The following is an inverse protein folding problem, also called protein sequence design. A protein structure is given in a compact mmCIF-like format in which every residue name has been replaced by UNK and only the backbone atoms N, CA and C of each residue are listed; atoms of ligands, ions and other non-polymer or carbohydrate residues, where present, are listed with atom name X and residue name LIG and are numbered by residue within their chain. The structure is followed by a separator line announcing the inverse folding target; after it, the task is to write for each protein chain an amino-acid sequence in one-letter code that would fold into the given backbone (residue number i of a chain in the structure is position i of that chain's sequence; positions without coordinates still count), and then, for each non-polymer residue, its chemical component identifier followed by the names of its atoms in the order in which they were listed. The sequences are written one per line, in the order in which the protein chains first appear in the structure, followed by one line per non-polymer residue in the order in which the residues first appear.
data_IF_884373418090
#
_entry.id   IF_884373418090
#
_cell.length_a   1.000
_cell.length_b   1.000
_cell.length_c   1.000
_cell.angle_alpha   90.00
_cell.angle_beta   90.00
_cell.angle_gamma   90.00
#
_symmetry.space_group_name_H-M   'P 1'
#
loop_
_entity.id
_entity.type
_entity.pdbx_description
1 polymer ?
#
# COMPACT_ATOMS: atom_id res chain seq x y z
N UNK A 1 16.58 -12.54 -22.23
CA UNK A 1 15.79 -13.04 -23.64
C UNK A 1 15.01 -13.47 -23.10
N UNK A 2 14.73 -14.82 -21.90
CA UNK A 2 13.40 -15.65 -21.88
C UNK A 2 12.55 -14.67 -21.20
N UNK A 3 12.33 -13.46 -21.14
CA UNK A 3 11.62 -12.44 -20.34
C UNK A 3 11.12 -12.26 -21.46
N UNK A 4 11.74 -11.60 -22.33
CA UNK A 4 10.67 -11.19 -23.40
C UNK A 4 9.84 -12.02 -24.20
N UNK A 5 10.17 -13.41 -24.27
CA UNK A 5 9.55 -14.51 -24.87
C UNK A 5 8.17 -14.68 -23.65
N UNK A 6 8.21 -14.66 -22.50
CA UNK A 6 7.51 -15.45 -21.62
C UNK A 6 6.39 -14.28 -20.77
N UNK A 7 7.05 -12.32 -21.11
CA UNK A 7 6.07 -11.58 -21.18
C UNK A 7 6.22 -10.34 -22.18
N UNK A 8 5.79 -10.47 -23.47
CA UNK A 8 6.08 -10.05 -24.95
C UNK A 8 5.16 -8.69 -24.68
N UNK A 9 4.47 -8.39 -23.58
CA UNK A 9 3.33 -7.41 -23.62
C UNK A 9 3.69 -6.21 -22.38
N UNK A 10 5.27 -6.85 -21.58
CA UNK A 10 5.81 -5.98 -20.87
C UNK A 10 6.90 -5.23 -21.04
N UNK A 11 7.08 -4.05 -21.30
CA UNK A 11 8.67 -3.95 -21.76
C UNK A 11 8.80 -3.43 -19.91
N UNK A 12 9.63 -4.69 -19.45
CA UNK A 12 10.51 -4.59 -18.36
C UNK A 12 11.40 -3.68 -18.52
N UNK A 13 11.79 -2.57 -17.70
CA UNK A 13 12.30 -1.76 -17.55
C UNK A 13 13.46 -1.71 -16.75
N UNK A 14 14.63 -1.07 -16.62
CA UNK A 14 15.66 -1.14 -15.46
C UNK A 14 15.02 -1.33 -14.24
N UNK A 15 14.06 0.00 -13.68
CA UNK A 15 13.64 -0.30 -12.21
C UNK A 15 13.17 -1.44 -11.75
N UNK A 16 12.03 -1.98 -12.85
CA UNK A 16 11.05 -3.49 -12.14
C UNK A 16 12.34 -4.31 -12.15
N UNK A 17 13.57 -4.73 -13.34
CA UNK A 17 14.53 -5.50 -12.91
C UNK A 17 15.00 -5.35 -11.85
N UNK A 18 15.69 -4.67 -11.47
CA UNK A 18 16.25 -4.13 -10.12
C UNK A 18 15.48 -4.26 -9.05
N UNK A 19 14.37 -4.31 -8.96
CA UNK A 19 13.55 -4.29 -7.68
C UNK A 19 13.12 -5.58 -7.36
N UNK A 20 12.95 -6.11 -8.47
CA UNK A 20 12.62 -8.29 -8.54
C UNK A 20 14.29 -8.53 -8.10
N UNK A 21 15.37 -8.15 -8.75
CA UNK A 21 16.35 -8.79 -8.16
C UNK A 21 17.30 -8.69 -6.78
N UNK A 22 16.54 -7.19 -5.77
CA UNK A 22 16.68 -7.07 -4.61
C UNK A 22 15.54 -7.74 -4.10
N UNK A 23 14.49 -7.96 -4.46
CA UNK A 23 13.50 -8.53 -3.34
C UNK A 23 13.57 -10.20 -3.57
N UNK A 24 14.47 -10.42 -4.56
CA UNK A 24 15.18 -11.92 -4.66
C UNK A 24 16.54 -11.90 -3.50
N UNK A 25 17.13 -11.22 -3.43
CA UNK A 25 18.46 -11.20 -2.59
C UNK A 25 17.81 -10.90 -0.86
N UNK A 26 16.58 -10.35 -0.86
CA UNK A 26 15.81 -9.98 0.39
C UNK A 26 15.11 -10.92 0.63
N UNK A 27 15.33 -12.73 0.08
CA UNK A 27 14.33 -13.38 0.25
C UNK A 27 12.26 -13.55 0.61
N UNK A 28 12.00 -12.10 -0.21
CA UNK A 28 11.01 -12.43 -0.60
C UNK A 28 9.73 -13.00 -0.68
N UNK A 29 8.87 -13.18 -0.62
CA UNK A 29 7.62 -14.13 -1.09
C UNK A 29 7.53 -13.53 -2.44
N UNK A 30 6.91 -14.81 -3.52
CA UNK A 30 6.80 -14.30 -4.85
C UNK A 30 5.63 -13.25 -5.34
N UNK A 31 4.77 -13.20 -3.97
CA UNK A 31 3.77 -11.85 -4.36
C UNK A 31 4.28 -10.68 -4.16
N UNK A 32 5.49 -10.30 -3.38
CA UNK A 32 6.22 -9.45 -3.26
C UNK A 32 7.08 -8.89 -4.49
N UNK A 33 8.17 -10.13 -4.82
CA UNK A 33 8.94 -10.11 -5.90
C UNK A 33 7.96 -9.51 -7.29
N UNK A 34 6.65 -9.77 -7.33
CA UNK A 34 5.98 -9.42 -8.74
C UNK A 34 5.42 -7.85 -8.90
N UNK A 35 4.91 -8.15 -7.11
CA UNK A 35 4.64 -6.59 -7.45
C UNK A 35 5.72 -5.42 -7.59
N UNK A 36 6.82 -5.60 -6.99
CA UNK A 36 7.56 -5.52 -7.21
C UNK A 36 8.59 -5.21 -8.96
N UNK A 37 8.71 -6.24 -9.13
CA UNK A 37 8.59 -6.25 -11.07
C UNK A 37 7.49 -5.17 -11.44
N UNK A 38 6.49 -5.17 -11.24
CA UNK A 38 5.47 -4.44 -11.92
C UNK A 38 5.56 -2.84 -11.13
N UNK A 39 5.85 -2.33 -10.30
CA UNK A 39 5.91 -1.34 -9.60
C UNK A 39 5.62 -0.28 -11.01
N UNK A 40 6.79 0.42 -11.61
CA UNK A 40 7.11 0.99 -12.93
C UNK A 40 6.34 0.93 -13.79
N UNK A 41 5.09 -0.15 -14.38
CA UNK A 41 4.67 -0.05 -15.54
C UNK A 41 3.56 1.01 -15.59
N UNK A 42 3.57 1.70 -16.77
CA UNK A 42 3.34 2.77 -17.11
C UNK A 42 1.42 2.75 -17.39
N UNK A 43 0.93 1.48 -17.33
CA UNK A 43 -0.23 1.81 -17.08
C UNK A 43 -1.05 0.19 -16.47
N UNK A 44 -1.71 1.13 -15.80
CA UNK A 44 -2.33 -0.43 -14.65
C UNK A 44 -3.06 -1.52 -15.77
N UNK A 45 -3.77 -1.27 -16.61
CA UNK A 45 -4.46 -1.83 -17.55
C UNK A 45 -3.59 -3.20 -17.86
N UNK A 46 -2.04 -2.61 -17.80
CA UNK A 46 -1.09 -3.67 -18.44
C UNK A 46 -1.05 -4.61 -17.42
N UNK A 47 -1.06 -4.14 -16.08
CA UNK A 47 -0.91 -5.49 -14.87
C UNK A 47 -2.24 -5.96 -14.81
N UNK A 48 -3.11 -5.51 -15.18
CA UNK A 48 -4.48 -6.33 -14.87
C UNK A 48 -4.54 -7.06 -16.22
N UNK A 49 -4.33 -6.95 -16.92
CA UNK A 49 -4.21 -7.70 -18.58
C UNK A 49 -3.27 -8.81 -18.14
N UNK A 50 -2.41 -8.28 -17.94
CA UNK A 50 -1.22 -9.94 -17.52
C UNK A 50 -1.68 -10.99 -16.42
N UNK A 51 -2.54 -10.04 -15.70
CA UNK A 51 -3.02 -10.81 -14.51
C UNK A 51 -4.07 -11.92 -15.06
N UNK A 52 -4.66 -11.27 -15.93
CA UNK A 52 -5.40 -12.30 -16.34
C UNK A 52 -5.33 -13.16 -17.18
N UNK A 53 -4.14 -12.83 -18.43
CA UNK A 53 -4.13 -13.55 -19.65
C UNK A 53 -2.96 -15.30 -18.75
N UNK A 54 -2.44 -14.63 -17.64
CA UNK A 54 -1.81 -16.16 -16.67
C UNK A 54 -2.87 -16.31 -15.52
N UNK A 55 -3.73 -16.04 -15.10
CA UNK A 55 -4.59 -16.46 -14.44
C UNK A 55 -4.31 -15.97 -13.11
N UNK A 56 -3.64 -15.18 -12.94
CA UNK A 56 -2.78 -14.82 -11.41
C UNK A 56 -4.18 -15.19 -10.40
N UNK A 57 -3.14 -15.38 -8.85
CA UNK A 57 -4.41 -14.85 -7.63
C UNK A 57 -4.20 -13.28 -8.02
N UNK A 58 -5.99 -13.38 -7.48
CA UNK A 58 -6.05 -11.95 -7.08
C UNK A 58 -5.53 -11.37 -6.05
N UNK A 59 -4.92 -11.82 -5.06
CA UNK A 59 -3.96 -11.18 -4.40
C UNK A 59 -2.75 -10.79 -4.93
N UNK A 60 -2.33 -11.16 -6.04
CA UNK A 60 -1.17 -11.08 -6.91
C UNK A 60 -1.94 -9.43 -7.56
N UNK A 61 -2.68 -9.68 -8.40
CA UNK A 61 -2.93 -8.74 -8.99
C UNK A 61 -3.50 -7.14 -7.83
N UNK A 62 -3.69 -7.38 -6.88
CA UNK A 62 -3.91 -6.88 -5.76
C UNK A 62 -3.17 -6.08 -5.41
N UNK A 63 -1.94 -6.32 -5.20
CA UNK A 63 -0.89 -6.44 -4.66
C UNK A 63 -0.28 -5.25 -5.74
N UNK A 64 0.00 -5.77 -6.94
CA UNK A 64 0.34 -5.53 -7.85
C UNK A 64 0.22 -4.01 -8.57
N UNK A 65 -1.31 -3.53 -8.52
CA UNK A 65 -1.94 -2.37 -8.44
C UNK A 65 -1.83 -1.42 -7.35
N UNK A 66 -1.83 -1.97 -6.12
CA UNK A 66 -1.51 -0.88 -4.96
C UNK A 66 -0.23 -0.39 -5.06
N UNK A 67 0.78 -1.45 -5.31
CA UNK A 67 2.38 -1.01 -5.00
C UNK A 67 2.37 0.11 -6.68
N UNK A 68 2.16 -0.31 -7.89
CA UNK A 68 1.95 0.65 -8.99
C UNK A 68 1.38 1.83 -9.05
N UNK A 69 0.43 2.03 -8.24
CA UNK A 69 -0.67 3.10 -7.91
C UNK A 69 -0.13 4.04 -7.05
N UNK A 70 0.40 3.85 -5.55
CA UNK A 70 0.65 4.40 -4.43
C UNK A 70 2.45 4.32 -3.95
N UNK A 71 3.25 3.48 -4.82
CA UNK A 71 4.50 3.57 -4.46
C UNK A 71 5.50 5.32 -3.91
N UNK A 72 4.80 5.82 -5.20
CA UNK A 72 5.48 7.27 -4.91
C UNK A 72 5.12 7.76 -3.95
N UNK A 73 3.58 7.94 -3.90
CA UNK A 73 3.10 8.64 -2.91
C UNK A 73 3.91 8.25 -1.37
N UNK A 74 3.35 7.05 -1.32
CA UNK A 74 3.89 5.81 0.07
C UNK A 74 5.39 6.24 0.60
N UNK A 75 6.72 6.56 -0.57
CA UNK A 75 7.96 6.82 -0.87
C UNK A 75 7.96 7.92 -0.22
N UNK A 76 7.04 9.12 -0.29
CA UNK A 76 6.69 10.47 0.40
C UNK A 76 6.26 10.74 1.79
N UNK A 77 6.05 9.85 2.12
CA UNK A 77 4.81 9.48 3.13
C UNK A 77 5.07 10.42 4.54
N UNK A 78 6.14 10.62 4.80
CA UNK A 78 6.35 11.30 5.91
C UNK A 78 5.97 13.47 5.83
N UNK A 79 6.23 13.47 4.23
CA UNK A 79 6.10 14.96 3.99
C UNK A 79 4.21 14.77 3.05
N UNK A 80 3.48 13.91 3.61
CA UNK A 80 2.34 13.98 3.31
C UNK A 80 1.45 14.43 4.77
N UNK A 81 0.38 15.11 4.35
CA UNK A 81 -0.62 15.65 5.51
C UNK A 81 -1.19 14.40 5.71
N UNK A 82 -2.63 15.09 7.00
CA UNK A 82 -3.34 14.30 7.85
C UNK A 82 -4.60 13.52 6.88
N UNK A 83 -4.21 14.38 5.73
CA UNK A 83 -5.97 14.05 4.87
C UNK A 83 -5.31 12.56 3.81
N UNK A 84 -3.88 13.31 3.28
CA UNK A 84 -3.42 12.34 2.11
C UNK A 84 -3.02 10.90 2.79
N UNK A 85 -2.63 11.20 4.12
CA UNK A 85 -2.18 9.83 4.78
C UNK A 85 -3.52 9.24 5.10
N UNK A 86 -4.48 9.46 5.62
CA UNK A 86 -6.07 9.00 5.50
C UNK A 86 -6.41 8.42 4.04
N UNK A 87 -6.38 9.23 3.06
CA UNK A 87 -6.15 8.77 1.83
C UNK A 87 -5.76 7.49 1.52
N UNK A 88 -4.26 7.22 1.59
CA UNK A 88 -3.35 6.11 1.37
C UNK A 88 -3.89 5.06 2.30
N UNK A 89 -4.02 5.25 3.71
CA UNK A 89 -4.55 4.02 4.26
C UNK A 89 -5.47 3.49 4.02
N UNK A 90 -6.92 4.23 3.63
CA UNK A 90 -8.23 3.98 3.07
C UNK A 90 -8.12 2.80 1.84
N UNK A 91 -6.74 3.52 0.87
CA UNK A 91 -6.69 2.91 -0.55
C UNK A 91 -5.93 1.61 -0.38
N UNK A 92 -5.23 1.77 0.44
CA UNK A 92 -4.57 0.05 1.02
C UNK A 92 -5.23 -0.47 1.58
N UNK A 93 -6.30 -0.20 2.08
CA UNK A 93 -7.21 -1.29 3.28
C UNK A 93 -6.25 -1.55 4.28
N UNK A 94 -5.42 -0.57 5.12
CA UNK A 94 -4.21 -1.43 5.44
C UNK A 94 -5.33 -1.56 6.77
N UNK A 95 -6.20 -1.18 7.28
CA UNK A 95 -6.96 -1.24 8.38
C UNK A 95 -7.41 -2.74 8.38
N UNK A 96 -7.99 -3.09 7.39
CA UNK A 96 -8.60 -4.83 7.45
C UNK A 96 -7.53 -5.88 6.89
N UNK A 97 -6.45 -5.28 6.42
CA UNK A 97 -5.86 -6.38 5.21
C UNK A 97 -4.33 -6.29 5.82
N UNK A 98 -4.04 -6.22 7.07
CA UNK A 98 -2.73 -6.12 7.43
C UNK A 98 -1.14 -6.95 6.92
N UNK A 99 -1.85 -8.08 6.64
CA UNK A 99 -0.98 -9.23 5.75
C UNK A 99 -0.73 -8.46 4.09
N UNK A 100 -1.41 -7.93 3.48
CA UNK A 100 -1.32 -6.96 2.20
C UNK A 100 -0.58 -6.00 2.09
N UNK A 101 -0.78 -5.30 3.24
CA UNK A 101 0.03 -3.44 3.71
C UNK A 101 1.43 -4.08 4.67
N UNK A 102 1.50 -5.26 4.96
CA UNK A 102 3.13 -5.29 5.18
C UNK A 102 3.69 -5.79 3.46
N UNK A 103 3.15 -6.79 2.61
CA UNK A 103 3.51 -6.83 1.47
C UNK A 103 3.95 -5.54 0.65
N UNK A 104 2.89 -5.04 0.73
CA UNK A 104 3.31 -3.22 -0.10
C UNK A 104 4.00 -2.91 0.84
N UNK A 105 4.52 -2.58 2.18
CA UNK A 105 5.86 -2.40 2.36
C UNK A 105 7.08 -2.76 1.92
N UNK A 106 7.12 -4.13 2.72
CA UNK A 106 8.06 -5.03 1.48
C UNK A 106 8.66 -4.60 0.15
N UNK A 107 7.31 -4.63 -0.68
CA UNK A 107 7.80 -4.37 -1.84
C UNK A 107 8.69 -2.64 -1.96
N UNK A 108 8.00 -1.95 -1.49
CA UNK A 108 9.01 -0.74 -1.32
C UNK A 108 10.15 -0.89 -0.52
N UNK A 109 10.23 -1.74 0.09
CA UNK A 109 12.25 -1.55 0.63
C UNK A 109 12.66 -2.51 -0.40
N UNK A 110 11.95 -3.04 -1.37
CA UNK A 110 12.47 -3.88 -2.75
C UNK A 110 13.14 -2.69 -3.60
N UNK A 111 11.54 -1.78 -3.60
CA UNK A 111 12.05 -0.53 -5.00
C UNK A 111 13.14 0.37 -4.37
N UNK A 112 13.33 0.76 -3.25
CA UNK A 112 14.00 1.73 -2.50
C UNK A 112 14.61 1.27 -1.09
N UNK A 113 15.81 0.78 -1.66
CA UNK A 113 16.61 -0.04 -0.41
C UNK A 113 16.75 1.11 0.90
N UNK A 114 16.49 2.25 0.85
CA UNK A 114 16.79 3.22 2.00
C UNK A 114 15.61 3.46 2.58
N UNK A 115 14.46 2.93 2.03
CA UNK A 115 13.11 2.64 2.26
C UNK A 115 13.02 2.03 4.04
N UNK A 116 12.52 3.15 5.00
CA UNK A 116 12.41 2.36 6.11
C UNK A 116 10.40 2.72 6.56
N UNK A 117 9.70 0.99 6.39
CA UNK A 117 8.70 0.95 6.28
C UNK A 117 8.15 1.33 7.44
N UNK A 118 8.74 1.36 8.63
CA UNK A 118 8.63 0.88 10.54
C UNK A 118 7.88 2.48 10.74
N UNK A 119 8.25 3.47 10.65
CA UNK A 119 7.22 4.88 10.78
C UNK A 119 5.95 4.66 10.27
N UNK A 120 5.50 4.58 8.51
CA UNK A 120 4.40 4.32 8.21
C UNK A 120 3.22 2.92 8.98
N UNK A 121 3.79 2.26 9.01
CA UNK A 121 3.36 0.78 9.93
C UNK A 121 3.27 1.36 11.16
N UNK A 122 3.83 1.97 12.22
CA UNK A 122 3.21 2.32 13.48
C UNK A 122 2.09 3.79 13.48
N UNK A 123 2.35 4.79 12.36
CA UNK A 123 1.08 5.76 11.61
C UNK A 123 -0.06 4.81 11.59
N UNK A 124 -0.07 3.77 10.86
CA UNK A 124 -1.10 2.93 10.53
C UNK A 124 -1.78 2.49 11.74
N UNK A 125 -1.15 1.92 12.29
CA UNK A 125 -1.24 0.80 13.79
C UNK A 125 -2.01 2.30 14.56
N UNK A 126 -1.33 2.93 14.95
CA UNK A 126 -1.76 4.26 15.89
C UNK A 126 -3.40 4.25 15.49
N UNK A 127 -3.70 4.76 13.83
CA UNK A 127 -4.38 5.21 13.36
C UNK A 127 -5.73 3.80 13.72
N UNK A 128 -5.46 2.66 13.29
CA UNK A 128 -6.30 1.83 13.60
C UNK A 128 -6.67 1.46 14.95
N UNK A 129 -5.87 1.71 16.47
CA UNK A 129 -5.98 1.12 17.60
C UNK A 129 -6.91 2.36 17.86
N UNK A 130 -6.37 3.69 17.84
CA UNK A 130 -7.53 5.03 18.22
C UNK A 130 -8.46 5.00 17.37
N UNK A 131 -8.51 4.69 16.36
CA UNK A 131 -9.86 4.97 15.47
C UNK A 131 -11.27 3.21 16.20
N UNK A 132 -10.47 2.28 16.66
CA UNK A 132 -11.08 1.47 17.08
C UNK A 132 -12.09 1.92 18.54
N UNK A 133 -11.71 2.78 19.51
CA UNK A 133 -11.96 3.55 20.27
C UNK A 133 -13.14 4.45 19.93
N UNK A 134 -12.80 5.09 19.34
CA UNK A 134 -13.77 6.23 19.07
C UNK A 134 -15.26 5.52 18.33
N UNK A 135 -14.83 4.57 17.35
CA UNK A 135 -15.87 4.24 16.93
C UNK A 135 -16.98 3.52 17.84
N UNK A 136 -16.14 3.00 18.79
CA UNK A 136 -17.29 2.15 20.15
C UNK A 136 -18.15 3.42 20.84
N UNK A 137 -17.43 4.49 20.99
CA UNK A 137 -17.34 6.33 21.70
C UNK A 137 -18.82 6.66 20.82
N UNK A 138 -18.48 7.01 19.80
CA UNK A 138 -19.88 7.31 18.79
C UNK A 138 -21.05 6.58 18.62
N UNK A 139 -20.82 5.49 18.32
CA UNK A 139 -21.96 4.23 18.61
C UNK A 139 -22.77 3.91 19.91
N UNK A 140 -22.05 4.68 21.12
CA UNK A 140 -22.65 4.91 22.14
C UNK A 140 -23.24 6.01 22.22
N UNK A 141 -22.99 7.14 21.71
CA UNK A 141 -23.58 8.36 21.35
C UNK A 141 -24.51 8.06 20.15
N UNK A 142 -25.11 7.01 19.70
CA UNK A 142 -25.97 6.96 18.80
C UNK A 142 -25.60 7.42 17.38
N UNK A 143 -24.52 7.84 16.78
CA UNK A 143 -24.03 7.79 15.81
C UNK A 143 -24.68 6.80 14.68
N UNK A 144 -25.07 7.12 13.75
CA UNK A 144 -25.23 6.15 12.53
C UNK A 144 -25.07 6.81 11.29
N UNK A 145 -25.08 5.62 10.52
CA UNK A 145 -24.87 6.13 8.82
C UNK A 145 -24.04 6.99 8.67
N UNK A 146 -24.39 8.11 7.95
CA UNK A 146 -23.62 8.96 7.10
C UNK A 146 -22.53 9.99 8.27
N UNK A 147 -23.69 10.18 9.10
CA UNK A 147 -23.32 10.97 10.72
C UNK A 147 -21.93 10.49 11.32
N UNK A 148 -21.84 9.26 11.69
CA UNK A 148 -21.09 8.36 12.27
C UNK A 148 -20.01 8.14 11.24
N UNK A 149 -19.78 8.18 9.88
CA UNK A 149 -18.72 8.19 8.95
C UNK A 149 -17.92 9.44 8.94
N UNK A 150 -18.83 10.30 9.09
CA UNK A 150 -18.39 12.00 9.15
C UNK A 150 -17.32 12.31 10.04
N UNK A 151 -18.05 11.76 11.41
CA UNK A 151 -17.73 12.14 12.97
C UNK A 151 -16.86 11.13 13.15
N UNK A 152 -15.87 9.94 12.29
CA UNK A 152 -15.12 8.95 12.59
C UNK A 152 -14.08 8.94 11.05
N UNK A 153 -14.02 10.01 10.29
CA UNK A 153 -13.30 10.72 9.34
C UNK A 153 -12.86 12.06 9.95
N UNK A 154 -13.53 12.56 10.55
CA UNK A 154 -12.95 14.03 11.79
C UNK A 154 -11.84 13.57 12.81
N UNK A 155 -12.06 12.33 13.33
CA UNK A 155 -11.26 11.54 14.62
C UNK A 155 -9.78 10.99 14.04
N UNK A 156 -9.93 10.46 12.63
CA UNK A 156 -9.31 9.90 12.36
C UNK A 156 -8.20 10.91 12.10
N UNK A 157 -8.52 12.31 11.23
CA UNK A 157 -7.46 13.37 10.71
C UNK A 157 -7.21 14.04 12.25
N UNK A 158 -7.67 14.05 12.80
CA UNK A 158 -7.50 14.52 14.63
C UNK A 158 -6.14 13.42 15.25
N UNK A 159 -6.25 12.52 15.08
CA UNK A 159 -5.25 11.02 15.59
C UNK A 159 -4.13 11.74 14.33
N UNK A 160 -4.15 11.39 13.05
CA UNK A 160 -3.31 11.55 12.23
C UNK A 160 -2.42 13.60 12.85
N UNK A 161 -3.17 14.18 12.68
CA UNK A 161 -2.78 15.11 12.89
C UNK A 161 -1.46 15.06 14.35
N UNK A 162 -2.20 14.69 15.36
CA UNK A 162 -1.44 14.33 16.53
C UNK A 162 -0.25 13.74 16.48
N UNK A 163 -0.02 12.37 15.59
CA UNK A 163 0.90 11.65 15.19
C UNK A 163 2.27 12.63 14.57
N UNK A 164 2.31 13.23 13.32
CA UNK A 164 2.53 13.95 12.57
C UNK A 164 3.08 15.35 13.38
N UNK A 165 2.81 15.64 14.46
CA UNK A 165 3.16 17.19 15.20
C UNK A 165 4.37 15.97 16.14
N UNK A 166 4.13 15.15 16.65
CA UNK A 166 4.98 14.18 17.29
C UNK A 166 6.62 13.18 17.44
N UNK A 167 6.67 13.34 15.96
CA UNK A 167 7.10 12.35 15.16
C UNK A 167 7.72 13.50 13.84
#
# INVERSE_FOLDING_TARGET
HAMKILFPTIRLNHQGMKALIDAAKQNQTNIVRFAALLHDTVDEKIISALCNQYRAPNDYSALALSVNKYYQTALKAKQLSADELLTLFLALDSFRRDERFQDFLQALKCIASDFDGTWLKNCANNLKTLSAIHVKELIQQNYTGIELAHALKKQRLLILNEFLQKN
#
